data_IF_417329869651
#
_entry.id   IF_417329869651
#
_cell.length_a   1.000
_cell.length_b   1.000
_cell.length_c   1.000
_cell.angle_alpha   90.00
_cell.angle_beta   90.00
_cell.angle_gamma   90.00
#
_symmetry.space_group_name_H-M   'P 1'
#
loop_
_entity.id
_entity.type
_entity.pdbx_description
1 polymer ?
#
# COMPACT_ATOMS: atom_id res chain seq x y z
N UNK A 1 26.26 -19.65 -7.31
CA UNK A 1 25.09 -20.70 -6.96
C UNK A 1 24.14 -19.69 -6.31
N UNK A 2 24.52 -18.77 -5.58
CA UNK A 2 23.20 -18.56 -4.49
C UNK A 2 22.31 -17.42 -5.03
N UNK A 3 22.58 -16.57 -6.18
CA UNK A 3 21.54 -16.34 -7.23
C UNK A 3 20.21 -16.57 -7.64
N UNK A 4 20.57 -18.21 -8.00
CA UNK A 4 19.50 -18.66 -8.72
C UNK A 4 18.94 -19.70 -8.15
N UNK A 5 19.50 -19.49 -6.74
CA UNK A 5 18.46 -20.03 -5.62
C UNK A 5 16.94 -18.82 -5.02
N UNK A 6 17.73 -17.47 -4.82
CA UNK A 6 17.09 -16.57 -4.47
C UNK A 6 16.51 -15.90 -5.40
N UNK A 7 16.04 -15.95 -6.80
CA UNK A 7 15.23 -15.95 -7.43
C UNK A 7 14.14 -17.11 -7.86
N UNK A 8 14.42 -17.99 -7.38
CA UNK A 8 14.19 -19.18 -7.41
C UNK A 8 12.73 -18.94 -6.19
N UNK A 9 13.74 -18.85 -5.26
CA UNK A 9 12.70 -18.71 -3.29
C UNK A 9 12.21 -17.34 -3.62
N UNK A 10 11.92 -16.47 -4.36
CA UNK A 10 11.11 -15.66 -4.55
C UNK A 10 9.99 -15.80 -5.78
N UNK A 11 10.09 -16.68 -6.43
CA UNK A 11 9.03 -17.06 -7.54
C UNK A 11 8.33 -18.39 -6.83
N UNK A 12 8.77 -19.16 -6.18
CA UNK A 12 8.21 -20.21 -4.83
C UNK A 12 6.97 -19.45 -4.21
N UNK A 13 7.43 -18.06 -3.27
CA UNK A 13 6.86 -17.23 -2.21
C UNK A 13 5.45 -16.30 -3.24
N UNK A 14 5.79 -15.93 -4.44
CA UNK A 14 4.74 -15.23 -5.31
C UNK A 14 3.76 -16.07 -5.63
N UNK A 15 4.15 -17.55 -6.00
CA UNK A 15 3.41 -18.21 -6.51
C UNK A 15 1.92 -18.83 -5.22
N UNK A 16 2.86 -19.19 -4.12
CA UNK A 16 2.00 -19.37 -2.62
C UNK A 16 1.48 -17.99 -2.40
N UNK A 17 1.85 -17.25 -3.07
CA UNK A 17 1.06 -15.96 -2.47
C UNK A 17 -0.72 -16.03 -3.66
N UNK A 18 -0.67 -16.00 -4.72
CA UNK A 18 -1.01 -16.01 -6.19
C UNK A 18 -1.88 -17.41 -5.49
N UNK A 19 -1.79 -18.77 -5.01
CA UNK A 19 -2.21 -19.87 -4.81
C UNK A 19 -3.07 -19.96 -3.72
N UNK A 20 -2.61 -18.78 -2.67
CA UNK A 20 -3.67 -18.81 -1.10
C UNK A 20 -4.71 -18.31 -1.28
N UNK A 21 -6.18 -19.22 -1.05
CA UNK A 21 -7.40 -19.06 -0.46
C UNK A 21 -7.76 -18.74 0.68
N UNK A 22 -6.39 -18.72 1.68
CA UNK A 22 -6.86 -18.16 3.45
C UNK A 22 -6.49 -16.87 3.30
N UNK A 23 -6.71 -16.07 3.62
CA UNK A 23 -6.16 -14.55 4.06
C UNK A 23 -4.90 -14.38 5.02
N UNK A 24 -5.33 -15.00 6.08
CA UNK A 24 -3.96 -15.35 7.03
C UNK A 24 -2.70 -15.83 7.32
N UNK A 25 -2.91 -17.12 6.09
CA UNK A 25 -2.01 -17.39 5.24
C UNK A 25 -0.88 -16.69 4.28
N UNK A 26 -1.78 -15.41 3.66
CA UNK A 26 -1.60 -14.65 3.03
C UNK A 26 -0.80 -13.62 3.23
N UNK A 27 -0.78 -13.32 5.25
CA UNK A 27 -0.32 -12.01 5.71
C UNK A 27 0.88 -12.58 6.26
N UNK A 28 1.19 -13.87 6.54
CA UNK A 28 2.51 -14.83 6.71
C UNK A 28 3.18 -14.91 5.52
N UNK A 29 3.25 -14.93 4.20
CA UNK A 29 3.72 -15.35 3.23
C UNK A 29 3.94 -13.40 2.55
N UNK A 30 3.38 -12.48 2.98
CA UNK A 30 3.73 -11.35 2.68
C UNK A 30 4.85 -10.52 3.80
N UNK A 31 4.44 -11.30 4.76
CA UNK A 31 5.61 -11.02 5.65
C UNK A 31 7.06 -11.34 5.22
N UNK A 32 7.14 -12.58 5.02
CA UNK A 32 8.54 -13.09 4.14
C UNK A 32 8.53 -12.61 2.98
N UNK A 33 7.77 -12.19 2.25
CA UNK A 33 8.08 -10.94 1.16
C UNK A 33 8.83 -9.80 1.33
N UNK A 34 7.93 -9.14 2.64
CA UNK A 34 8.90 -8.28 2.99
C UNK A 34 9.92 -8.16 3.24
N UNK A 35 10.61 -9.06 4.40
CA UNK A 35 11.56 -9.84 4.35
C UNK A 35 12.81 -10.35 3.53
N UNK A 36 12.56 -9.94 2.42
CA UNK A 36 12.92 -10.52 1.08
C UNK A 36 14.33 -9.13 0.54
N UNK A 37 15.20 -9.70 0.37
CA UNK A 37 15.65 -8.44 -0.10
C UNK A 37 16.05 -8.65 -1.53
N UNK A 38 15.16 -7.59 -1.96
CA UNK A 38 15.51 -7.72 -3.46
C UNK A 38 16.77 -7.07 -4.25
N UNK A 39 17.34 -7.80 -4.44
CA UNK A 39 18.95 -7.05 -5.30
C UNK A 39 18.52 -6.58 -6.63
N UNK A 40 17.77 -6.81 -7.40
CA UNK A 40 17.44 -6.13 -8.62
C UNK A 40 16.12 -5.81 -9.62
N UNK A 41 15.91 -4.89 -10.60
CA UNK A 41 14.80 -4.18 -10.78
C UNK A 41 14.16 -5.51 -11.75
N UNK A 42 14.55 -6.41 -12.06
CA UNK A 42 13.77 -7.75 -12.86
C UNK A 42 12.61 -8.47 -12.07
N UNK A 43 13.09 -8.27 -10.14
CA UNK A 43 12.69 -9.19 -9.57
C UNK A 43 11.42 -8.38 -8.85
N UNK A 44 10.97 -7.06 -9.47
CA UNK A 44 10.01 -6.05 -8.98
C UNK A 44 9.26 -6.54 -9.89
N UNK A 45 8.99 -7.02 -10.78
CA UNK A 45 7.92 -6.89 -11.91
C UNK A 45 6.95 -7.65 -11.30
N UNK A 46 6.90 -8.90 -11.29
CA UNK A 46 6.28 -10.50 -10.86
C UNK A 46 6.06 -9.84 -8.85
N UNK A 47 6.74 -9.12 -8.54
CA UNK A 47 5.98 -8.55 -7.13
C UNK A 47 4.72 -7.77 -7.46
N UNK A 48 5.39 -6.55 -8.38
CA UNK A 48 4.34 -5.73 -8.50
C UNK A 48 3.03 -6.31 -8.64
N UNK A 49 2.85 -6.81 -9.79
CA UNK A 49 2.07 -7.76 -10.34
C UNK A 49 1.13 -8.31 -9.14
N UNK A 50 1.90 -9.14 -8.06
CA UNK A 50 1.51 -9.84 -6.84
C UNK A 50 0.54 -8.79 -6.00
N UNK A 51 1.00 -7.88 -6.08
CA UNK A 51 0.56 -6.20 -4.92
C UNK A 51 -0.26 -6.07 -5.46
N UNK A 52 -0.95 -6.21 -6.63
CA UNK A 52 -1.45 -5.66 -7.49
C UNK A 52 -3.15 -6.14 -7.08
N UNK A 53 -3.13 -7.63 -6.98
CA UNK A 53 -4.42 -8.02 -7.25
C UNK A 53 -4.95 -8.72 -6.11
N UNK A 54 -4.62 -8.46 -4.52
CA UNK A 54 -4.90 -8.18 -3.57
C UNK A 54 -4.81 -6.75 -2.69
N UNK A 55 -5.55 -6.19 -2.03
CA UNK A 55 -5.43 -4.89 -1.06
C UNK A 55 -5.81 -5.52 0.59
N UNK A 56 -4.48 -5.23 1.21
CA UNK A 56 -4.10 -6.12 2.43
C UNK A 56 -2.92 -5.14 3.06
N UNK A 57 -2.86 -5.24 4.26
CA UNK A 57 -2.33 -4.45 5.37
C UNK A 57 -0.45 -4.57 5.07
N UNK A 58 -0.51 -5.52 4.34
CA UNK A 58 0.95 -6.31 4.30
C UNK A 58 1.62 -6.05 3.25
N UNK A 59 0.77 -5.84 1.92
CA UNK A 59 1.63 -5.45 1.19
C UNK A 59 1.77 -3.56 0.49
N UNK A 60 0.80 -2.92 1.86
CA UNK A 60 1.43 -1.59 1.53
C UNK A 60 2.92 -1.62 2.57
N UNK A 61 3.11 -2.37 3.84
CA UNK A 61 4.12 -2.27 3.92
C UNK A 61 5.82 -2.75 3.52
N UNK A 62 5.17 -3.68 2.54
CA UNK A 62 5.97 -4.24 1.67
C UNK A 62 6.21 -3.23 0.35
N UNK A 63 5.21 -2.29 0.05
CA UNK A 63 5.42 -1.57 -0.90
C UNK A 63 6.49 0.10 -0.36
N UNK A 64 6.14 0.11 0.74
CA UNK A 64 6.64 0.81 1.47
C UNK A 64 8.16 1.19 1.92
N UNK A 65 8.39 -0.49 2.18
CA UNK A 65 10.22 -0.74 2.30
C UNK A 65 10.49 -0.99 0.92
N UNK A 66 9.79 -0.90 -0.06
CA UNK A 66 10.83 -1.01 -1.54
C UNK A 66 10.99 0.54 -2.35
N UNK A 67 9.50 1.14 -2.23
CA UNK A 67 10.09 2.58 -1.85
C UNK A 67 11.37 3.19 -1.39
N UNK A 68 11.13 2.91 -0.43
CA UNK A 68 12.56 3.57 0.95
C UNK A 68 13.55 2.87 0.67
N UNK A 69 13.78 1.41 0.14
CA UNK A 69 15.24 1.37 -0.84
C UNK A 69 15.83 1.81 -1.81
N UNK A 70 15.12 2.69 -2.50
CA UNK A 70 15.67 3.48 -3.19
C UNK A 70 15.35 2.89 -4.87
N UNK A 71 14.84 2.04 -5.24
CA UNK A 71 14.47 1.13 -6.21
C UNK A 71 14.03 1.97 -6.93
N UNK A 72 14.35 3.06 -7.75
CA UNK A 72 13.66 4.18 -8.51
C UNK A 72 12.60 3.42 -9.58
N UNK A 73 12.95 2.31 -10.90
CA UNK A 73 12.62 1.93 -11.54
C UNK A 73 11.28 1.22 -11.14
N UNK A 74 10.67 1.13 -10.03
CA UNK A 74 9.05 0.83 -9.91
C UNK A 74 7.99 1.79 -9.07
N UNK A 75 8.82 3.10 -8.80
CA UNK A 75 7.98 4.71 -8.33
C UNK A 75 6.48 4.36 -9.12
N UNK A 76 6.30 4.30 -10.24
CA UNK A 76 5.15 4.70 -10.85
C UNK A 76 4.11 3.70 -10.20
N UNK A 77 4.47 2.55 -10.26
CA UNK A 77 3.52 1.36 -10.19
C UNK A 77 3.43 1.50 -8.19
N UNK A 78 4.47 1.45 -8.06
CA UNK A 78 3.82 1.83 -6.37
C UNK A 78 2.85 3.08 -6.10
N UNK A 79 2.91 4.41 -7.26
CA UNK A 79 1.65 5.34 -6.94
C UNK A 79 0.77 4.61 -7.34
N UNK A 80 1.15 3.94 -8.29
CA UNK A 80 -0.52 3.40 -9.16
C UNK A 80 -1.59 2.41 -7.71
N UNK A 81 -0.90 1.47 -6.99
CA UNK A 81 -1.17 1.06 -6.02
C UNK A 81 -1.62 2.05 -4.98
N UNK A 82 -0.79 3.46 -4.34
CA UNK A 82 -0.92 3.79 -3.24
C UNK A 82 -2.37 4.53 -3.64
N UNK A 83 -2.82 5.04 -5.26
CA UNK A 83 -3.95 5.16 -5.63
C UNK A 83 -5.15 4.69 -5.29
N UNK A 84 -5.00 3.21 -5.80
CA UNK A 84 -6.11 2.63 -5.36
C UNK A 84 -6.39 2.10 -3.97
N UNK A 85 -5.33 1.82 -3.25
CA UNK A 85 -5.57 2.03 -1.61
C UNK A 85 -6.10 3.26 -1.28
N UNK A 86 -5.65 4.52 -1.70
CA UNK A 86 -6.49 5.38 -1.00
C UNK A 86 -8.09 5.76 -1.48
N UNK A 87 -8.09 5.32 -2.65
CA UNK A 87 -9.72 5.06 -3.23
C UNK A 87 -10.58 4.06 -2.46
N UNK A 88 -9.91 3.03 -1.79
CA UNK A 88 -10.62 2.21 -1.22
C UNK A 88 -10.75 2.75 0.34
N UNK A 89 -9.85 3.38 0.65
CA UNK A 89 -9.78 3.71 2.24
C UNK A 89 -10.68 5.01 2.17
N UNK A 90 -10.94 6.08 1.41
CA UNK A 90 -11.92 6.96 1.85
C UNK A 90 -13.12 6.18 1.57
N UNK A 91 -13.48 5.27 0.66
CA UNK A 91 -15.11 5.03 0.81
C UNK A 91 -15.49 4.00 1.70
N UNK A 92 -14.23 3.34 2.69
CA UNK A 92 -14.21 2.44 3.35
C UNK A 92 -13.89 3.14 4.88
N UNK A 93 -13.63 4.46 5.13
CA UNK A 93 -13.66 5.21 6.48
C UNK A 93 -14.82 5.73 6.61
N UNK A 94 -15.93 6.04 5.36
CA UNK A 94 -17.12 6.25 5.93
C UNK A 94 -18.37 4.88 6.18
N UNK A 95 -17.90 3.91 6.10
CA UNK A 95 -18.95 2.78 6.24
C UNK A 95 -18.08 2.17 8.01
N UNK A 96 -16.96 2.85 7.93
CA UNK A 96 -16.50 2.60 9.60
C UNK A 96 -17.11 3.72 10.11
N UNK A 97 -17.16 4.50 10.14
CA UNK A 97 -17.82 5.74 10.81
C UNK A 97 -18.80 5.80 11.12
N UNK A 98 -19.95 4.98 10.19
CA UNK A 98 -21.22 4.87 10.00
C UNK A 98 -21.43 3.54 11.23
N UNK A 99 -20.74 3.07 11.45
CA UNK A 99 -21.11 1.67 11.93
C UNK A 99 -21.37 2.31 13.69
N UNK A 100 -22.20 1.45 14.58
CA UNK A 100 -22.71 1.89 15.93
C UNK A 100 -22.74 0.69 16.89
N UNK A 101 -22.49 -0.13 16.61
CA UNK A 101 -22.40 -1.58 17.45
C UNK A 101 -20.50 -1.90 18.16
N UNK A 102 -19.96 -2.13 18.91
CA UNK A 102 -19.26 -2.59 19.69
C UNK A 102 -19.05 -3.98 19.32
N UNK A 103 -19.06 -4.87 19.16
CA UNK A 103 -18.16 -6.00 17.65
C UNK A 103 -17.12 -5.60 16.56
N UNK A 104 -17.41 -4.51 16.36
CA UNK A 104 -16.84 -4.02 15.36
C UNK A 104 -15.25 -3.08 15.21
N UNK A 105 -14.72 -3.48 17.12
CA UNK A 105 -13.59 -2.79 17.45
C UNK A 105 -12.43 -3.19 16.78
N UNK A 106 -12.08 -4.01 16.67
CA UNK A 106 -11.06 -4.83 15.69
C UNK A 106 -11.09 -4.73 14.24
N UNK A 107 -12.44 -4.62 13.86
CA UNK A 107 -11.91 -4.46 12.28
C UNK A 107 -11.62 -2.85 11.84
N UNK A 108 -12.37 -2.03 13.20
CA UNK A 108 -11.99 -0.53 13.21
C UNK A 108 -10.04 -0.24 13.03
N UNK A 109 -9.67 -0.85 13.77
CA UNK A 109 -8.55 -1.14 14.48
C UNK A 109 -7.66 -1.38 13.26
N UNK A 110 -8.00 -2.77 12.07
CA UNK A 110 -7.40 -3.11 11.36
C UNK A 110 -7.41 -2.15 10.25
N UNK A 111 -8.54 -1.52 10.04
CA UNK A 111 -9.02 -0.37 8.88
C UNK A 111 -7.45 0.90 9.47
N UNK A 112 -7.93 1.57 10.62
CA UNK A 112 -7.11 2.82 10.89
C UNK A 112 -5.77 2.64 10.81
N UNK A 113 -4.93 0.82 10.75
CA UNK A 113 -3.72 0.60 11.01
C UNK A 113 -3.58 0.65 9.53
N UNK A 114 -4.34 -0.01 8.53
CA UNK A 114 -4.00 -0.25 7.08
C UNK A 114 -3.73 1.33 6.63
N UNK A 115 -5.13 2.36 7.19
CA UNK A 115 -4.55 3.74 7.03
C UNK A 115 -3.45 4.71 6.96
N UNK A 116 -2.86 4.02 8.47
CA UNK A 116 -1.54 4.63 8.85
C UNK A 116 -0.58 4.17 7.31
N UNK A 117 -0.69 2.52 7.27
CA UNK A 117 0.48 1.79 6.32
C UNK A 117 0.16 2.71 4.90
N UNK A 118 -1.16 3.40 4.37
CA UNK A 118 -1.13 3.93 3.27
C UNK A 118 -0.68 5.31 3.50
N UNK A 119 -0.55 5.97 4.67
CA UNK A 119 0.22 7.40 4.82
C UNK A 119 1.79 7.31 4.91
N UNK A 120 1.92 6.37 5.15
CA UNK A 120 3.45 6.05 5.52
C UNK A 120 4.27 5.47 3.55
N UNK A 121 3.36 4.87 2.90
CA UNK A 121 3.45 4.81 1.93
C UNK A 121 3.74 5.91 0.78
N UNK A 122 2.75 6.91 1.35
CA UNK A 122 3.01 7.87 0.88
C UNK A 122 3.86 8.87 0.76
N UNK A 123 4.64 9.28 2.16
CA UNK A 123 5.01 9.55 2.30
C UNK A 123 6.39 9.66 2.05
N UNK A 124 6.89 8.18 1.94
CA UNK A 124 7.95 7.44 1.49
C UNK A 124 8.02 7.58 -0.12
N UNK A 125 6.74 7.46 -1.03
CA UNK A 125 6.74 7.79 -2.23
C UNK A 125 6.99 9.28 -2.96
N UNK A 126 6.18 10.23 -1.94
CA UNK A 126 6.76 11.43 -2.23
C UNK A 126 8.10 11.83 -1.64
N UNK A 127 8.81 11.57 -0.98
CA UNK A 127 10.07 11.45 -0.70
C UNK A 127 10.52 10.63 -2.19
N UNK A 128 10.54 9.36 -2.42
CA UNK A 128 11.23 8.84 -3.78
C UNK A 128 10.79 10.13 -4.80
N UNK A 129 9.72 10.54 -5.26
CA UNK A 129 9.62 11.43 -6.04
C UNK A 129 10.16 12.86 -6.05
N UNK A 130 11.09 13.28 -4.65
CA UNK A 130 11.98 14.38 -4.79
C UNK A 130 13.54 13.87 -5.17
N UNK A 131 13.62 12.87 -4.95
CA UNK A 131 15.09 11.85 -5.34
C UNK A 131 15.37 11.88 -6.40
N UNK A 132 14.36 11.13 -7.23
CA UNK A 132 14.43 10.35 -8.73
C UNK A 132 13.13 11.25 -9.18
N UNK A 133 13.25 12.45 -10.30
CA UNK A 133 12.15 12.54 -10.93
C UNK A 133 11.92 12.17 -11.85
N UNK A 134 11.01 11.27 -11.62
CA UNK A 134 10.26 10.40 -12.92
C UNK A 134 9.35 11.20 -14.20
N UNK A 135 9.01 12.37 -14.04
CA UNK A 135 8.26 13.12 -15.79
C UNK A 135 9.28 12.54 -16.81
N UNK A 136 9.65 11.80 -17.16
CA UNK A 136 10.25 11.12 -18.39
C UNK A 136 9.22 11.55 -19.53
N UNK A 137 7.65 10.96 -18.93
CA UNK A 137 6.78 11.64 -20.14
C UNK A 137 5.52 11.63 -19.65
N UNK A 138 4.39 12.34 -20.40
CA UNK A 138 2.72 12.90 -19.85
C UNK A 138 2.42 11.91 -18.82
N UNK A 139 2.52 10.41 -19.13
CA UNK A 139 1.56 9.56 -18.97
C UNK A 139 2.26 9.29 -17.20
N UNK A 140 3.04 9.16 -16.86
CA UNK A 140 3.87 9.33 -15.66
C UNK A 140 3.46 10.50 -15.12
N UNK A 141 3.90 11.86 -15.76
CA UNK A 141 3.44 12.77 -15.17
C UNK A 141 1.96 12.72 -14.30
N UNK A 142 0.94 12.35 -15.25
CA UNK A 142 -0.52 11.94 -14.85
C UNK A 142 -0.63 11.61 -13.68
N UNK A 143 0.47 10.68 -13.72
CA UNK A 143 -0.10 9.21 -12.46
C UNK A 143 0.50 9.53 -11.61
N UNK A 144 1.63 10.78 -10.89
CA UNK A 144 2.06 11.52 -10.16
C UNK A 144 0.50 12.46 -9.29
N UNK A 145 0.55 12.81 -10.53
CA UNK A 145 -1.04 14.23 -9.99
C UNK A 145 -2.09 13.58 -9.78
N UNK A 146 -2.33 12.18 -10.21
CA UNK A 146 -3.50 11.60 -9.67
C UNK A 146 -3.43 10.76 -8.50
N UNK A 147 -2.17 10.31 -7.93
CA UNK A 147 -1.53 10.03 -6.86
C UNK A 147 -1.37 11.10 -5.60
N UNK A 148 -0.90 12.29 -5.87
CA UNK A 148 -1.07 13.52 -5.18
C UNK A 148 -2.50 14.21 -4.45
N UNK A 149 -2.92 13.64 -6.35
CA UNK A 149 -5.01 14.07 -5.53
C UNK A 149 -5.15 13.25 -4.45
N UNK A 150 -5.43 12.16 -5.24
CA UNK A 150 -6.19 11.65 -4.29
C UNK A 150 -5.66 11.27 -2.74
N UNK A 151 -4.34 11.25 -2.50
CA UNK A 151 -3.69 11.65 -1.25
C UNK A 151 -4.46 12.52 -0.38
N UNK A 152 -4.47 14.13 -1.00
CA UNK A 152 -4.79 14.59 -0.76
C UNK A 152 -6.29 14.68 -0.16
N UNK A 153 -7.27 14.12 -1.10
CA UNK A 153 -8.47 13.97 -0.89
C UNK A 153 -9.08 13.17 0.44
N UNK A 154 -8.27 11.75 0.22
CA UNK A 154 -8.64 10.96 1.94
C UNK A 154 -7.97 11.74 3.22
N UNK A 155 -7.02 12.41 3.13
CA UNK A 155 -6.35 13.07 3.92
C UNK A 155 -7.74 14.21 4.53
N UNK A 156 -8.62 15.05 3.75
CA UNK A 156 -9.82 15.79 3.76
C UNK A 156 -10.47 15.03 4.32
N UNK A 157 -11.04 13.68 3.77
CA UNK A 157 -12.04 13.33 4.20
C UNK A 157 -11.84 12.38 5.76
N UNK A 158 -11.02 12.42 5.65
CA UNK A 158 -10.28 11.79 7.45
C UNK A 158 -9.86 13.12 7.87
N UNK A 159 -9.44 14.07 8.04
CA UNK A 159 -10.15 15.07 8.90
C UNK A 159 -11.88 15.67 8.80
N UNK A 160 -12.40 15.13 8.14
CA UNK A 160 -13.59 15.80 8.28
C UNK A 160 -14.25 14.46 8.86
N UNK A 161 -14.09 13.98 9.58
CA UNK A 161 -14.59 12.63 10.14
C UNK A 161 -14.08 12.59 11.41
N UNK A 162 -12.75 12.53 11.57
CA UNK A 162 -12.60 13.37 12.90
C UNK A 162 -13.11 14.27 13.64
N UNK A 163 -13.13 15.53 12.91
CA UNK A 163 -13.96 16.67 13.21
C UNK A 163 -15.47 15.58 13.98
N UNK A 164 -15.95 15.26 12.82
CA UNK A 164 -17.35 14.99 13.13
C UNK A 164 -17.50 13.72 14.58
N UNK A 165 -16.77 13.04 14.30
CA UNK A 165 -16.35 12.41 15.48
C UNK A 165 -15.85 13.34 17.44
N UNK A 166 -15.47 14.22 16.69
CA UNK A 166 -14.99 15.29 18.27
C UNK A 166 -16.65 15.89 18.62
N UNK A 167 -17.29 16.10 17.63
CA UNK A 167 -18.84 17.17 18.02
C UNK A 167 -19.01 16.03 18.40
N UNK A 168 -19.61 14.98 18.05
CA UNK A 168 -20.62 14.13 18.69
C UNK A 168 -20.28 13.69 20.04
N UNK A 169 -19.29 13.84 20.71
CA UNK A 169 -18.69 13.24 21.87
C UNK A 169 -18.84 14.47 22.95
N UNK A 170 -19.33 15.89 22.08
CA UNK A 170 -19.54 17.08 23.05
C UNK A 170 -21.16 17.15 23.31
N UNK A 171 -21.96 16.40 23.21
CA UNK A 171 -23.66 16.07 23.18
C UNK A 171 -24.08 14.99 24.12
#
# INVERSE_FOLDING_TARGET
>A
MERKSSSKELQNLLQAIKSSDVVESRIELFDKLRDFDLLEKSDLDPVIECLTCLLNKSILSVATKYVDSGLSGCLVQFLVLGTKASGWCGKHLKMTAMSTEGSQEEHSNLFFQLLLDLLSLSSASVVALTRHPVFIDNASAAIVERFILEQLNLIKDIVSEIKSAHLAQNY
#
